data_IF_441882892539
#
_entry.id   IF_441882892539
#
_cell.length_a   1.000
_cell.length_b   1.000
_cell.length_c   1.000
_cell.angle_alpha   90.00
_cell.angle_beta   90.00
_cell.angle_gamma   90.00
#
_symmetry.space_group_name_H-M   'P 1'
#
loop_
_entity.id
_entity.type
_entity.pdbx_description
1 polymer ?
#
# COMPACT_ATOMS: atom_id res chain seq x y z
N UNK A 1 25.15 -28.08 -8.80
CA UNK A 1 23.88 -27.67 -7.98
C UNK A 1 24.59 -26.39 -7.03
N UNK A 2 25.66 -26.29 -6.63
CA UNK A 2 26.62 -25.60 -5.34
C UNK A 2 26.86 -24.19 -5.68
N UNK A 3 26.53 -23.91 -6.94
CA UNK A 3 27.13 -22.50 -6.93
C UNK A 3 26.24 -21.36 -6.13
N UNK A 4 24.88 -21.59 -5.69
CA UNK A 4 24.52 -20.38 -4.98
C UNK A 4 24.85 -20.83 -3.32
N UNK A 5 25.09 -21.84 -2.83
CA UNK A 5 25.48 -22.37 -1.80
C UNK A 5 26.57 -21.55 -1.32
N UNK A 6 27.52 -21.59 -2.17
CA UNK A 6 28.92 -20.62 -1.80
C UNK A 6 28.88 -19.21 -1.97
N UNK A 7 27.35 -18.62 -2.92
CA UNK A 7 27.55 -17.25 -3.10
C UNK A 7 27.10 -17.18 -1.82
N UNK A 8 26.19 -18.06 -0.93
CA UNK A 8 25.56 -17.42 0.07
C UNK A 8 26.73 -17.46 1.42
N UNK A 9 27.19 -18.61 1.51
CA UNK A 9 28.17 -18.57 2.39
C UNK A 9 29.74 -17.08 2.16
N UNK A 10 30.07 -16.93 1.35
CA UNK A 10 31.02 -15.81 1.13
C UNK A 10 30.07 -14.40 1.38
N UNK A 11 28.82 -14.57 0.87
CA UNK A 11 28.43 -13.06 1.32
C UNK A 11 27.53 -13.27 2.86
N UNK A 12 28.19 -14.26 3.84
CA UNK A 12 27.61 -14.87 5.12
C UNK A 12 26.06 -14.64 5.52
N UNK A 13 25.67 -14.97 4.48
CA UNK A 13 24.03 -15.21 4.71
C UNK A 13 23.57 -16.17 5.94
N UNK A 14 22.46 -15.96 6.72
CA UNK A 14 22.54 -17.00 7.72
C UNK A 14 22.19 -18.44 7.31
N UNK A 15 22.44 -19.27 8.03
CA UNK A 15 22.02 -20.79 7.78
C UNK A 15 20.48 -21.28 7.84
N UNK A 16 19.83 -21.99 7.24
CA UNK A 16 18.23 -21.55 7.24
C UNK A 16 17.23 -20.63 6.49
N UNK A 17 18.60 -19.92 6.02
CA UNK A 17 17.65 -18.67 5.23
C UNK A 17 16.89 -19.09 3.89
N UNK A 18 15.79 -19.41 4.00
CA UNK A 18 15.27 -20.02 2.88
C UNK A 18 14.81 -18.70 2.09
N UNK A 19 14.47 -18.75 0.25
CA UNK A 19 13.54 -17.98 -0.27
C UNK A 19 12.62 -17.47 0.31
N UNK A 20 12.17 -16.51 -0.08
CA UNK A 20 10.88 -16.14 0.02
C UNK A 20 10.27 -14.97 -0.71
N UNK A 21 9.22 -15.48 -1.53
CA UNK A 21 8.26 -14.15 -2.13
C UNK A 21 8.25 -13.13 -1.74
N UNK A 22 7.99 -11.82 -2.47
CA UNK A 22 7.29 -10.72 -1.99
C UNK A 22 6.53 -10.85 -1.22
N UNK A 23 5.64 -11.00 -1.29
CA UNK A 23 4.36 -11.16 -0.23
C UNK A 23 4.75 -11.66 1.43
N UNK A 24 5.23 -13.27 1.08
CA UNK A 24 6.07 -13.55 2.46
C UNK A 24 6.71 -12.73 3.11
N UNK A 25 7.84 -12.09 2.44
CA UNK A 25 8.41 -11.06 3.27
C UNK A 25 7.79 -9.88 3.77
N UNK A 26 6.90 -9.64 2.55
CA UNK A 26 5.99 -8.72 3.16
C UNK A 26 5.15 -8.83 5.07
N UNK A 27 4.68 -9.69 4.75
CA UNK A 27 4.00 -10.51 5.57
C UNK A 27 4.78 -10.29 6.75
N UNK A 28 6.03 -11.08 6.41
CA UNK A 28 6.81 -11.41 8.09
C UNK A 28 7.13 -9.77 8.67
N UNK A 29 7.23 -8.70 7.57
CA UNK A 29 7.48 -7.30 8.08
C UNK A 29 6.76 -6.81 8.89
N UNK A 30 4.96 -6.68 8.36
CA UNK A 30 3.84 -6.51 8.56
C UNK A 30 3.64 -7.43 10.74
N UNK A 31 3.85 -8.62 10.18
CA UNK A 31 3.86 -9.61 11.32
C UNK A 31 4.94 -8.46 13.03
N UNK A 32 5.96 -8.44 12.46
CA UNK A 32 6.73 -7.59 13.32
C UNK A 32 6.48 -6.45 13.90
N UNK A 33 5.57 -5.83 12.61
CA UNK A 33 4.73 -4.08 13.25
C UNK A 33 3.68 -4.83 13.50
N UNK A 34 2.86 -5.37 13.83
CA UNK A 34 1.86 -5.37 14.28
C UNK A 34 2.65 -6.40 16.10
N UNK A 35 3.28 -6.67 16.15
CA UNK A 35 3.94 -7.58 17.81
C UNK A 35 4.71 -6.61 18.20
N UNK A 36 4.90 -5.40 17.51
CA UNK A 36 5.87 -4.15 18.03
C UNK A 36 5.01 -3.09 18.01
N UNK A 37 3.52 -3.06 17.95
CA UNK A 37 2.09 -2.00 17.94
C UNK A 37 2.35 -0.81 17.18
N UNK A 38 3.08 -1.09 16.34
CA UNK A 38 3.07 0.16 15.46
C UNK A 38 2.30 0.38 15.43
N UNK A 39 2.04 1.98 15.21
CA UNK A 39 0.50 2.55 15.08
C UNK A 39 0.28 2.95 13.69
N UNK A 40 -0.72 2.34 13.39
CA UNK A 40 -1.19 2.48 11.71
C UNK A 40 -3.10 2.53 11.65
N UNK A 41 -3.59 2.65 10.67
CA UNK A 41 -4.49 2.65 10.76
C UNK A 41 -5.45 2.00 9.52
N UNK A 42 -4.36 2.25 8.33
CA UNK A 42 -4.88 1.18 6.87
C UNK A 42 -3.23 1.02 6.34
N UNK A 43 -3.48 -0.59 5.81
CA UNK A 43 -2.48 -0.96 5.17
C UNK A 43 -2.83 -0.69 3.51
N UNK A 44 -1.58 -0.21 2.94
CA UNK A 44 -2.12 -0.36 0.87
C UNK A 44 -0.67 -0.89 0.35
N UNK A 45 -0.75 -0.78 -0.74
CA UNK A 45 -0.11 -1.91 -1.42
C UNK A 45 -0.13 -1.94 -3.34
N UNK A 46 0.60 -2.29 -3.54
CA UNK A 46 1.05 -2.30 -5.72
C UNK A 46 -0.22 -3.54 -5.34
N UNK A 47 -0.10 -3.57 -7.01
CA UNK A 47 -0.61 -5.09 -7.66
C UNK A 47 0.36 -6.89 -6.58
N UNK A 48 1.42 -6.18 -7.01
CA UNK A 48 1.92 -7.54 -6.64
C UNK A 48 1.83 -8.17 -5.58
N UNK A 49 1.38 -7.48 -4.23
CA UNK A 49 1.25 -8.23 -2.78
C UNK A 49 -0.80 -8.08 -3.16
N UNK A 50 -1.19 -7.17 -3.65
CA UNK A 50 -2.74 -6.87 -3.49
C UNK A 50 -2.97 -8.26 -4.31
N UNK A 51 -2.88 -8.90 -5.64
CA UNK A 51 -3.43 -9.76 -6.51
C UNK A 51 -3.16 -11.08 -5.50
N UNK A 52 -2.58 -11.04 -4.60
CA UNK A 52 -2.40 -12.44 -3.86
C UNK A 52 -3.10 -12.77 -2.58
N UNK A 53 -4.03 -13.65 -2.96
CA UNK A 53 -5.31 -14.13 -1.76
C UNK A 53 -5.17 -14.50 -0.56
N UNK A 54 -3.65 -15.12 -0.36
CA UNK A 54 -3.25 -16.00 0.65
C UNK A 54 -3.03 -14.26 1.75
N UNK A 55 -2.38 -13.66 1.19
CA UNK A 55 -2.05 -11.87 1.93
C UNK A 55 -2.96 -11.09 2.38
N UNK A 56 -4.05 -11.56 1.71
CA UNK A 56 -5.38 -10.71 2.12
C UNK A 56 -6.24 -11.16 3.08
N UNK A 57 -6.55 -12.53 2.95
CA UNK A 57 -6.79 -13.36 4.14
C UNK A 57 -6.08 -13.31 5.14
N UNK A 58 -4.78 -13.41 4.91
CA UNK A 58 -3.82 -13.04 6.40
C UNK A 58 -3.98 -11.62 7.36
N UNK A 59 -4.24 -10.38 6.49
CA UNK A 59 -4.64 -9.74 6.80
C UNK A 59 -5.73 -9.42 7.34
N UNK A 60 -6.92 -10.07 7.19
CA UNK A 60 -8.23 -10.18 7.42
C UNK A 60 -8.31 -10.80 9.03
N UNK A 61 -7.34 -11.74 9.07
CA UNK A 61 -6.97 -12.61 10.10
C UNK A 61 -6.18 -11.92 11.22
N UNK A 62 -5.85 -10.77 10.85
CA UNK A 62 -5.40 -10.11 11.80
C UNK A 62 -6.05 -8.71 11.87
N UNK A 63 -7.21 -8.34 11.69
CA UNK A 63 -8.23 -7.39 11.20
C UNK A 63 -7.90 -5.95 11.13
N UNK A 64 -6.43 -6.28 10.28
CA UNK A 64 -5.99 -5.35 9.69
C UNK A 64 -6.62 -4.53 8.25
N UNK A 65 -7.37 -3.42 8.38
CA UNK A 65 -7.66 -2.82 7.49
C UNK A 65 -6.67 -2.30 6.18
N UNK A 66 -7.45 -2.28 4.99
CA UNK A 66 -5.93 -2.48 3.69
C UNK A 66 -7.06 -2.33 2.59
N UNK A 67 -6.10 -1.52 1.43
CA UNK A 67 -6.78 -1.18 0.11
C UNK A 67 -5.63 -1.63 -0.77
N UNK A 68 -5.64 -2.96 -1.43
CA UNK A 68 -4.76 -3.45 -2.23
C UNK A 68 -5.14 -3.51 -3.63
N UNK A 69 -4.41 -3.26 -4.41
CA UNK A 69 -4.32 -2.46 -5.73
C UNK A 69 -4.28 -3.79 -6.31
N UNK A 70 -5.15 -4.13 -7.29
CA UNK A 70 -5.59 -5.83 -7.39
C UNK A 70 -5.63 -5.51 -9.55
N UNK A 71 -5.55 -7.13 -9.72
CA UNK A 71 -5.64 -7.10 -11.70
C UNK A 71 -7.36 -6.90 -12.03
N UNK A 72 -7.20 -6.33 -13.24
CA UNK A 72 -8.53 -6.07 -13.79
C UNK A 72 -9.32 -7.28 -13.81
N UNK A 73 -8.84 -8.33 -13.83
CA UNK A 73 -9.50 -9.69 -13.75
C UNK A 73 -9.46 -11.01 -13.21
N UNK A 74 -9.09 -9.64 -11.69
CA UNK A 74 -9.19 -10.78 -10.32
C UNK A 74 -10.46 -11.24 -10.02
N UNK A 75 -10.72 -12.20 -9.35
CA UNK A 75 -11.81 -13.60 -9.16
C UNK A 75 -11.96 -12.93 -7.88
N UNK A 76 -13.50 -12.52 -8.05
CA UNK A 76 -13.97 -12.36 -6.06
C UNK A 76 -15.14 -12.32 -6.38
N UNK A 77 -15.37 -13.29 -4.63
CA UNK A 77 -16.70 -14.19 -4.57
C UNK A 77 -17.93 -12.58 -4.11
N UNK A 78 -19.07 -12.42 -5.09
CA UNK A 78 -20.04 -11.34 -4.63
C UNK A 78 -20.68 -11.78 -3.21
N UNK A 79 -21.24 -11.10 -3.02
CA UNK A 79 -22.59 -10.77 -1.68
C UNK A 79 -23.53 -12.34 -2.04
N UNK A 80 -23.70 -12.63 -2.95
CA UNK A 80 -24.36 -13.67 -3.76
C UNK A 80 -24.08 -15.02 -3.93
N UNK A 81 -22.32 -15.16 -2.97
CA UNK A 81 -22.06 -16.45 -3.42
C UNK A 81 -21.30 -16.84 -4.75
N UNK A 82 -21.58 -16.33 -5.61
CA UNK A 82 -20.66 -16.36 -7.02
C UNK A 82 -19.85 -15.88 -7.45
N UNK A 83 -18.73 -16.20 -7.97
CA UNK A 83 -17.40 -15.86 -8.43
C UNK A 83 -17.84 -15.02 -9.31
N UNK A 84 -16.90 -13.94 -9.34
CA UNK A 84 -17.11 -12.80 -10.48
C UNK A 84 -15.55 -11.77 -10.43
N UNK A 85 -15.58 -11.69 -11.84
CA UNK A 85 -14.38 -10.36 -12.07
C UNK A 85 -14.32 -9.14 -11.49
N UNK A 86 -13.16 -8.58 -11.26
CA UNK A 86 -13.50 -7.06 -10.62
C UNK A 86 -14.19 -6.55 -11.57
N UNK A 87 -13.33 -6.54 -12.86
CA UNK A 87 -14.26 -5.19 -14.08
C UNK A 87 -15.23 -5.93 -14.18
N UNK A 88 -15.55 -7.21 -14.11
CA UNK A 88 -17.46 -7.03 -14.64
C UNK A 88 -18.17 -6.95 -13.64
N UNK A 89 -17.95 -7.33 -12.43
CA UNK A 89 -18.39 -6.70 -10.95
C UNK A 89 -18.53 -4.96 -11.38
N UNK A 90 -17.11 -4.37 -11.88
CA UNK A 90 -17.25 -2.91 -11.85
C UNK A 90 -18.84 -2.28 -13.27
N UNK A 91 -18.38 -3.11 -14.18
CA UNK A 91 -19.10 -2.98 -14.99
C UNK A 91 -20.61 -3.25 -15.44
N UNK A 92 -21.17 -3.44 -14.44
CA UNK A 92 -22.39 -3.88 -13.72
C UNK A 92 -23.09 -2.86 -13.11
N UNK A 93 -22.27 -1.64 -12.94
CA UNK A 93 -22.83 -0.69 -12.22
C UNK A 93 -22.86 0.51 -13.00
N UNK A 94 -24.43 0.56 -12.29
CA UNK A 94 -24.98 2.13 -13.04
C UNK A 94 -24.15 3.07 -12.80
N UNK A 95 -24.22 4.37 -13.89
CA UNK A 95 -23.81 5.39 -14.12
C UNK A 95 -23.58 5.84 -12.77
N UNK A 96 -24.88 5.90 -11.99
CA UNK A 96 -24.94 6.54 -11.17
C UNK A 96 -24.30 5.93 -9.34
N UNK A 97 -23.81 5.21 -9.59
CA UNK A 97 -22.78 4.04 -8.78
C UNK A 97 -21.21 4.83 -8.59
N UNK A 98 -21.13 5.35 -10.26
CA UNK A 98 -19.58 6.43 -9.98
C UNK A 98 -19.57 7.68 -9.51
N UNK A 99 -18.87 8.17 -8.84
CA UNK A 99 -18.90 9.28 -7.94
C UNK A 99 -17.74 10.21 -8.37
N UNK A 100 -17.86 11.39 -8.32
CA UNK A 100 -16.38 12.25 -8.27
C UNK A 100 -15.86 12.51 -7.09
N UNK A 101 -14.80 12.11 -6.94
CA UNK A 101 -13.73 12.34 -5.79
C UNK A 101 -12.59 13.49 -6.08
N UNK A 102 -12.44 14.43 -5.05
CA UNK A 102 -11.20 15.03 -5.08
C UNK A 102 -10.43 14.41 -3.92
N UNK A 103 -9.37 13.92 -4.50
CA UNK A 103 -7.99 13.25 -3.47
C UNK A 103 -7.11 14.05 -3.76
N UNK A 104 -6.98 14.84 -2.77
CA UNK A 104 -5.83 15.52 -1.96
C UNK A 104 -5.33 16.60 -3.25
N UNK A 105 -4.77 17.91 -2.47
CA UNK A 105 -3.64 18.68 -3.07
C UNK A 105 -2.50 17.92 -3.85
N UNK A 106 -2.17 17.74 -4.94
CA UNK A 106 -0.89 17.09 -5.58
C UNK A 106 -0.21 18.39 -5.50
N UNK A 107 1.40 18.48 -5.92
CA UNK A 107 2.04 19.05 -6.54
C UNK A 107 1.07 20.03 -7.64
N UNK A 108 0.13 19.46 -8.53
CA UNK A 108 -0.60 20.03 -9.19
C UNK A 108 -2.16 20.39 -9.37
N UNK A 109 -2.36 20.56 -7.93
CA UNK A 109 -3.55 20.86 -7.73
C UNK A 109 -4.57 19.47 -7.51
N UNK A 110 -5.44 19.51 -7.00
CA UNK A 110 -6.65 18.71 -6.78
C UNK A 110 -6.57 17.61 -7.52
N UNK A 111 -6.35 16.11 -7.26
CA UNK A 111 -6.57 15.07 -8.42
C UNK A 111 -8.27 14.60 -8.07
N UNK A 112 -8.56 14.78 -9.53
CA UNK A 112 -9.76 14.18 -9.71
C UNK A 112 -9.90 12.95 -10.29
N UNK A 113 -10.49 12.41 -9.79
CA UNK A 113 -11.55 10.84 -9.93
C UNK A 113 -12.72 10.33 -10.16
N UNK A 114 -12.96 9.79 -11.26
CA UNK A 114 -14.09 9.42 -10.87
C UNK A 114 -14.19 7.18 -9.65
N UNK A 115 -14.91 7.58 -9.10
CA UNK A 115 -14.89 5.82 -8.21
C UNK A 115 -16.10 4.95 -7.64
N UNK A 116 -16.05 4.27 -7.93
CA UNK A 116 -17.19 2.94 -7.47
C UNK A 116 -16.58 1.95 -7.19
N UNK A 117 -17.89 1.62 -5.95
CA UNK A 117 -17.31 0.67 -5.45
C UNK A 117 -18.82 -0.46 -5.01
N UNK A 118 -18.17 -1.96 -5.01
CA UNK A 118 -19.74 -2.51 -5.00
C UNK A 118 -19.25 -3.45 -3.30
N UNK A 119 -20.28 -4.01 -2.78
CA UNK A 119 -20.42 -4.83 -1.72
C UNK A 119 -19.62 -6.33 -2.32
N UNK A 120 -18.83 -6.83 -1.28
CA UNK A 120 -18.67 -8.36 -2.16
C UNK A 120 -18.35 -9.40 -0.36
N UNK A 121 -18.49 -10.40 -0.80
CA UNK A 121 -18.52 -12.15 0.33
C UNK A 121 -19.70 -11.92 0.93
N UNK A 122 -19.95 -12.99 1.14
CA UNK A 122 -20.58 -13.76 2.19
C UNK A 122 -20.20 -13.43 3.68
N UNK A 123 -21.17 -13.15 4.50
CA UNK A 123 -20.77 -13.32 6.30
C UNK A 123 -19.76 -12.24 6.62
N UNK A 124 -19.77 -10.80 6.76
CA UNK A 124 -18.90 -9.90 6.83
C UNK A 124 -18.51 -10.24 8.64
N UNK A 125 -17.38 -9.96 8.89
CA UNK A 125 -17.65 -9.64 10.56
C UNK A 125 -18.56 -8.49 10.72
N UNK A 126 -18.68 -8.39 12.17
CA UNK A 126 -19.88 -7.29 12.62
C UNK A 126 -18.95 -6.06 12.55
N UNK A 127 -19.60 -5.18 11.55
CA UNK A 127 -18.61 -3.93 11.75
C UNK A 127 -17.72 -3.30 10.77
N UNK A 128 -17.48 -4.89 10.12
CA UNK A 128 -16.58 -4.76 8.57
C UNK A 128 -17.38 -4.75 7.06
N UNK A 129 -16.36 -4.27 6.16
CA UNK A 129 -17.04 -4.53 5.04
C UNK A 129 -15.84 -4.55 3.90
N UNK A 130 -16.37 -5.34 2.71
CA UNK A 130 -15.77 -5.92 1.72
C UNK A 130 -15.46 -5.19 0.44
N UNK A 131 -14.82 -4.66 -0.31
CA UNK A 131 -15.29 -3.84 -1.49
C UNK A 131 -14.13 -4.16 -2.39
N UNK A 132 -14.88 -4.40 -3.92
CA UNK A 132 -13.75 -3.78 -4.85
C UNK A 132 -14.00 -2.50 -5.02
N UNK A 133 -13.12 -1.73 -5.15
CA UNK A 133 -12.81 -0.45 -5.42
C UNK A 133 -12.29 -0.27 -7.11
N UNK A 134 -12.99 0.48 -7.87
CA UNK A 134 -12.23 0.98 -9.09
C UNK A 134 -12.36 3.03 -9.13
N UNK A 135 -11.12 3.16 -9.61
CA UNK A 135 -11.03 4.27 -9.70
C UNK A 135 -10.64 4.92 -11.08
N UNK A 136 -10.99 5.64 -11.66
CA UNK A 136 -10.68 6.11 -13.33
C UNK A 136 -10.10 7.93 -13.25
N UNK A 137 -9.14 8.23 -14.19
CA UNK A 137 -9.04 9.85 -14.41
C UNK A 137 -10.64 10.31 -15.03
N UNK A 138 -10.42 11.23 -14.94
CA UNK A 138 -11.74 12.19 -15.77
C UNK A 138 -11.27 12.44 -17.25
N UNK A 139 -9.81 12.52 -17.65
CA UNK A 139 -9.13 12.65 -18.85
C UNK A 139 -9.13 10.89 -19.50
N UNK A 140 -9.50 10.68 -18.67
CA UNK A 140 -8.87 8.82 -18.96
C UNK A 140 -9.93 7.60 -18.66
N UNK A 141 -11.10 7.72 -19.36
CA UNK A 141 -12.28 6.83 -18.24
C UNK A 141 -12.57 5.98 -18.93
N UNK A 142 -11.14 5.33 -19.11
CA UNK A 142 -11.00 3.65 -19.77
C UNK A 142 -9.54 2.92 -19.01
N UNK A 143 -8.99 4.06 -18.43
CA UNK A 143 -7.99 3.58 -17.40
C UNK A 143 -8.50 3.40 -15.92
N UNK A 144 -9.06 2.41 -16.18
CA UNK A 144 -9.94 2.15 -14.89
C UNK A 144 -8.55 1.04 -13.99
N UNK A 145 -8.38 1.85 -12.49
CA UNK A 145 -7.20 1.24 -11.71
C UNK A 145 -8.78 0.33 -10.49
N UNK A 146 -8.25 -0.69 -10.33
CA UNK A 146 -8.47 -1.70 -9.67
C UNK A 146 -7.90 -1.69 -7.98
N UNK A 147 -9.20 -2.16 -7.07
CA UNK A 147 -8.35 -2.18 -5.63
C UNK A 147 -9.19 -3.52 -4.71
N UNK A 148 -8.71 -4.15 -3.55
CA UNK A 148 -9.33 -4.72 -3.02
C UNK A 148 -9.39 -4.37 -1.89
N UNK A 149 -10.82 -3.85 -1.36
CA UNK A 149 -10.72 -3.20 0.30
C UNK A 149 -10.88 -3.99 1.23
N UNK A 150 -10.87 -3.82 2.48
CA UNK A 150 -11.30 -4.28 3.72
C UNK A 150 -11.07 -3.63 5.11
N UNK A 151 -12.21 -3.09 5.89
CA UNK A 151 -12.04 -2.31 6.83
C UNK A 151 -13.36 -1.79 7.21
N UNK A 152 -13.25 -0.93 7.95
CA UNK A 152 -14.63 -0.73 9.41
C UNK A 152 -15.83 -0.45 7.71
N UNK A 153 -17.15 -1.04 8.28
CA UNK A 153 -18.37 -1.15 7.12
C UNK A 153 -18.33 0.48 7.08
N UNK A 154 -18.13 1.38 8.24
CA UNK A 154 -18.61 3.19 7.58
C UNK A 154 -17.61 3.71 6.68
N UNK A 155 -16.72 2.90 6.91
CA UNK A 155 -15.44 3.64 5.85
C UNK A 155 -16.45 4.54 4.31
N UNK A 156 -16.40 5.41 3.83
CA UNK A 156 -16.43 5.95 2.79
C UNK A 156 -16.14 5.38 1.24
N UNK A 157 -16.70 6.01 0.57
CA UNK A 157 -15.54 5.80 -0.90
C UNK A 157 -14.46 6.81 -0.83
N UNK A 158 -14.39 8.07 -0.42
CA UNK A 158 -13.40 9.10 -0.55
C UNK A 158 -12.91 8.61 0.44
N UNK A 159 -12.69 7.81 1.67
CA UNK A 159 -11.67 7.24 2.52
C UNK A 159 -10.73 6.15 1.92
N UNK A 160 -11.55 5.18 1.10
CA UNK A 160 -10.83 4.61 0.23
C UNK A 160 -9.81 4.80 -0.65
N UNK A 161 -10.42 5.94 -1.53
CA UNK A 161 -9.92 6.45 -2.53
C UNK A 161 -8.45 7.14 -1.93
N UNK A 162 -8.37 7.72 -0.95
CA UNK A 162 -7.29 8.56 -0.38
C UNK A 162 -6.30 7.47 0.18
N UNK A 163 -6.50 6.46 0.33
CA UNK A 163 -5.73 5.31 1.27
C UNK A 163 -4.91 5.05 -0.22
N UNK A 164 -6.12 4.57 -1.10
CA UNK A 164 -5.74 4.11 -2.58
C UNK A 164 -4.37 4.93 -3.02
N UNK A 165 -4.84 6.47 -2.85
CA UNK A 165 -4.06 7.38 -3.32
C UNK A 165 -2.49 7.55 -2.61
N UNK A 166 -2.47 7.23 -1.25
CA UNK A 166 -1.22 7.25 -0.26
C UNK A 166 -0.23 6.79 -1.12
N UNK A 167 -0.38 5.27 -1.76
CA UNK A 167 0.90 4.35 -2.01
C UNK A 167 1.39 5.57 -2.78
N UNK A 168 1.43 6.41 -4.04
CA UNK A 168 2.65 7.63 -4.13
C UNK A 168 3.34 8.09 -3.01
N UNK A 169 2.62 8.57 -2.04
CA UNK A 169 3.98 8.70 -0.62
C UNK A 169 4.64 7.39 -0.45
N UNK A 170 4.57 6.11 -0.89
CA UNK A 170 5.20 5.44 -0.46
C UNK A 170 6.60 5.37 -1.66
N UNK A 171 6.72 5.59 -2.86
CA UNK A 171 7.25 6.17 -3.86
C UNK A 171 8.09 7.27 -3.48
N UNK A 172 8.09 8.40 -3.08
CA UNK A 172 8.18 9.71 -2.91
C UNK A 172 9.40 9.32 -1.36
N UNK A 173 8.52 8.61 -0.79
CA UNK A 173 9.40 8.25 0.52
C UNK A 173 10.99 7.56 0.35
N UNK A 174 10.86 6.45 -0.88
CA UNK A 174 11.46 5.53 -1.37
C UNK A 174 13.04 6.72 -2.20
N UNK A 175 12.19 7.86 -3.10
CA UNK A 175 13.31 8.44 -3.61
C UNK A 175 13.82 9.32 -2.86
N UNK A 176 13.50 9.80 -1.75
CA UNK A 176 13.99 10.89 -0.77
C UNK A 176 14.96 10.01 0.15
N UNK A 177 14.45 9.04 1.03
CA UNK A 177 15.72 7.58 1.26
C UNK A 177 16.77 7.88 0.48
N UNK A 178 16.63 7.37 -0.94
CA UNK A 178 17.99 7.25 -1.76
C UNK A 178 18.67 8.27 -1.74
N UNK A 179 18.15 9.73 -2.12
CA UNK A 179 18.56 10.79 -2.28
C UNK A 179 19.65 11.35 -1.15
N UNK A 180 18.61 11.88 0.12
CA UNK A 180 18.74 12.41 1.00
C UNK A 180 19.69 11.78 2.26
N UNK A 181 19.47 10.07 2.41
CA UNK A 181 20.16 9.07 3.19
C UNK A 181 20.79 7.95 2.48
N UNK A 182 21.25 8.16 1.19
CA UNK A 182 21.91 6.95 0.69
C UNK A 182 21.34 5.65 0.25
N UNK A 183 20.15 5.62 0.76
CA UNK A 183 19.49 4.16 0.49
C UNK A 183 19.98 3.35 -0.22
N UNK A 184 20.48 3.30 -1.42
CA UNK A 184 20.95 2.19 -2.50
C UNK A 184 22.53 3.13 -3.05
N UNK A 185 23.25 3.75 -2.25
CA UNK A 185 24.56 4.43 -1.86
C UNK A 185 25.45 3.52 -1.30
N UNK A 186 25.52 2.00 -1.70
CA UNK A 186 26.44 0.44 -1.03
C UNK A 186 26.97 0.36 -2.29
N UNK A 187 28.18 -0.52 -1.52
CA UNK A 187 28.89 -1.22 -2.26
C UNK A 187 28.79 -2.92 -1.33
N UNK A 188 28.12 -3.15 -0.52
CA UNK A 188 28.50 -3.67 0.36
C UNK A 188 28.30 -5.31 -0.07
N UNK A 189 29.22 -6.25 0.42
CA UNK A 189 28.20 -8.00 0.04
C UNK A 189 28.05 -8.59 0.70
N UNK A 190 28.36 -8.48 1.69
CA UNK A 190 27.52 -9.21 2.85
C UNK A 190 26.10 -9.09 3.53
N UNK A 191 25.33 -10.35 4.71
CA UNK A 191 24.53 -9.99 4.40
C UNK A 191 24.29 -8.89 5.92
N UNK A 192 25.00 -8.67 7.10
CA UNK A 192 25.24 -8.05 8.02
C UNK A 192 25.49 -6.75 7.61
N UNK A 193 26.19 -6.23 6.35
CA UNK A 193 26.83 -5.05 6.27
C UNK A 193 25.35 -4.56 5.18
N UNK A 194 25.01 -5.04 4.31
CA UNK A 194 23.43 -4.81 3.72
C UNK A 194 22.49 -4.28 5.01
N UNK A 195 21.83 -5.32 5.97
CA UNK A 195 21.40 -5.26 7.05
C UNK A 195 21.33 -3.43 7.37
N UNK A 196 22.40 -3.45 8.20
CA UNK A 196 23.09 -2.26 9.02
C UNK A 196 23.59 -1.09 8.13
N UNK A 197 23.49 -1.06 6.50
CA UNK A 197 23.64 -0.08 5.65
C UNK A 197 21.99 0.76 5.79
N UNK A 198 21.04 -0.42 4.85
CA UNK A 198 19.74 -0.27 5.08
C UNK A 198 18.73 0.52 6.47
N UNK A 199 19.08 -0.63 7.04
CA UNK A 199 18.73 0.02 9.05
C UNK A 199 19.39 1.61 8.84
N UNK A 200 20.69 1.81 9.18
CA UNK A 200 21.10 3.36 9.29
C UNK A 200 20.44 4.38 8.21
N UNK A 201 20.28 3.43 6.48
CA UNK A 201 20.08 4.92 5.66
C UNK A 201 18.40 4.81 6.23
N UNK A 202 17.31 4.06 6.67
CA UNK A 202 15.95 4.53 6.36
C UNK A 202 16.13 5.12 8.21
N UNK A 203 16.78 4.86 9.50
CA UNK A 203 16.86 5.66 10.25
C UNK A 203 17.32 7.28 10.07
N UNK A 204 17.99 7.70 9.09
CA UNK A 204 18.65 8.64 9.20
C UNK A 204 17.26 9.04 8.25
N UNK A 205 16.78 8.66 6.97
CA UNK A 205 15.73 9.03 6.79
C UNK A 205 14.53 9.57 7.20
N UNK A 206 13.96 8.52 8.08
CA UNK A 206 13.28 8.93 9.47
C UNK A 206 13.33 9.98 10.11
N UNK A 207 14.49 10.55 10.69
CA UNK A 207 15.09 11.61 11.61
C UNK A 207 14.68 12.93 10.25
N UNK A 208 15.70 12.84 9.44
CA UNK A 208 14.93 13.97 8.86
C UNK A 208 13.95 14.58 8.15
N UNK A 209 12.48 13.04 8.21
CA UNK A 209 11.29 13.82 7.83
C UNK A 209 10.84 14.33 8.61
N UNK A 210 10.69 13.68 10.13
CA UNK A 210 10.24 14.24 11.19
C UNK A 210 11.21 15.83 11.28
N UNK A 211 12.37 16.05 11.48
CA UNK A 211 12.69 17.15 11.68
C UNK A 211 12.67 18.12 10.53
N UNK A 212 12.07 17.86 9.71
CA UNK A 212 11.26 18.98 8.08
C UNK A 212 9.76 18.74 8.26
N UNK A 213 9.01 18.23 9.08
CA UNK A 213 7.79 18.01 9.56
C UNK A 213 7.72 19.36 11.01
N UNK A 214 8.22 18.87 11.72
CA UNK A 214 8.81 20.12 12.83
C UNK A 214 8.91 21.48 12.40
N UNK A 215 9.99 21.35 11.80
CA UNK A 215 10.56 23.01 11.09
C UNK A 215 8.93 23.69 10.41
N UNK A 216 8.35 23.04 9.86
CA UNK A 216 7.23 23.09 9.15
C UNK A 216 6.18 23.71 9.73
N UNK A 217 6.05 23.36 11.09
CA UNK A 217 5.19 23.32 11.53
C UNK A 217 5.53 24.87 13.19
N UNK A 218 6.97 24.95 12.57
CA UNK A 218 7.34 26.31 13.90
C UNK A 218 7.61 27.36 12.84
N UNK A 219 7.52 27.61 11.60
CA UNK A 219 7.60 28.80 10.74
C UNK A 219 5.97 29.33 10.79
N UNK A 220 5.90 30.64 11.78
CA UNK A 220 4.74 31.32 11.64
C UNK A 220 4.51 32.15 10.30
N UNK A 221 3.23 32.02 9.60
CA UNK A 221 2.46 32.39 8.78
C UNK A 221 3.10 34.09 8.50
N UNK A 222 3.83 34.31 7.27
CA UNK A 222 3.91 35.56 6.87
C UNK A 222 2.89 36.50 7.32
N UNK A 223 2.44 37.38 7.96
CA UNK A 223 1.32 38.41 7.81
C UNK A 223 1.84 38.80 7.16
N UNK A 224 0.61 38.77 5.39
CA UNK A 224 0.84 39.84 4.56
C UNK A 224 0.24 41.23 5.26
N UNK A 225 1.64 42.39 5.44
CA UNK A 225 1.00 43.38 5.55
C UNK A 225 0.61 44.37 4.60
N UNK A 226 -0.40 45.52 4.30
CA UNK A 226 -0.83 46.14 3.15
C UNK A 226 -1.11 45.82 2.67
#
# INVERSE_FOLDING_TARGET
MDADEDRCRRARIPEGTEFQTRPCQAMVMLARAFEAEVPFAWITADEAYGQVKYSRLWLEAHDAAHVLATKVNDTLVTTGGREARADELIAELPARSWRRLSVGAGAHGPREYDGARVPIRLGWQPGRGHWPLARRKLTDPAGIAYYVCYGPRRSTLLDLAWIAGARWRIEECFQQAKNEAGLDHYQVRSWRAWYAHITLSMLAHAWLAVSRSLAAKGEPTPVNRA
#
